data_IF_978715054005
#
_entry.id   IF_978715054005
#
_cell.length_a   1.000
_cell.length_b   1.000
_cell.length_c   1.000
_cell.angle_alpha   90.00
_cell.angle_beta   90.00
_cell.angle_gamma   90.00
#
_symmetry.space_group_name_H-M   'P 1'
#
loop_
_entity.id
_entity.type
_entity.pdbx_description
1 polymer ?
#
# COMPACT_ATOMS: atom_id res chain seq x y z
N UNK A 1 -7.99 23.32 -7.67
CA UNK A 1 -8.34 22.09 -7.87
C UNK A 1 -7.60 20.62 -7.39
N UNK A 2 -6.78 20.76 -8.05
CA UNK A 2 -6.12 19.06 -7.96
C UNK A 2 -5.40 19.06 -6.09
N UNK A 3 -4.37 20.16 -5.65
CA UNK A 3 -4.74 20.33 -4.09
C UNK A 3 -5.69 20.56 -3.60
N UNK A 4 -7.00 21.04 -3.69
CA UNK A 4 -7.57 21.11 -2.42
C UNK A 4 -8.30 20.12 -2.45
N UNK A 5 -8.86 19.17 -3.52
CA UNK A 5 -9.49 17.70 -3.73
C UNK A 5 -8.23 16.99 -2.89
N UNK A 6 -6.73 16.79 -2.88
CA UNK A 6 -6.06 16.46 -1.96
C UNK A 6 -5.97 16.82 -0.55
N UNK A 7 -6.37 17.77 -0.16
CA UNK A 7 -6.81 18.48 1.16
C UNK A 7 -7.75 17.88 2.00
N UNK A 8 -8.91 17.86 0.76
CA UNK A 8 -9.91 16.70 1.58
C UNK A 8 -10.01 15.57 1.74
N UNK A 9 -9.18 14.58 0.66
CA UNK A 9 -8.96 13.37 0.87
C UNK A 9 -8.07 12.93 1.68
N UNK A 10 -7.13 13.88 2.84
CA UNK A 10 -6.13 14.04 4.20
C UNK A 10 -6.99 14.11 5.03
N UNK A 11 -8.33 14.93 5.05
CA UNK A 11 -9.17 15.53 5.68
C UNK A 11 -9.77 14.28 6.38
N UNK A 12 -10.68 14.01 4.70
CA UNK A 12 -11.65 12.07 5.57
C UNK A 12 -10.00 11.23 5.86
N UNK A 13 -9.37 11.30 5.45
CA UNK A 13 -8.01 10.58 5.93
C UNK A 13 -7.88 10.30 7.64
N UNK A 14 -7.97 11.39 8.06
CA UNK A 14 -7.91 11.78 8.92
C UNK A 14 -8.73 11.61 10.23
N UNK A 15 -10.16 11.33 9.91
CA UNK A 15 -11.36 10.99 10.55
C UNK A 15 -11.56 9.62 10.40
N UNK A 16 -10.84 9.01 10.15
CA UNK A 16 -11.05 7.10 9.61
C UNK A 16 -9.85 6.58 10.25
N UNK A 17 -10.14 5.23 10.29
CA UNK A 17 -9.21 3.63 10.48
C UNK A 17 -8.58 3.48 9.36
N UNK A 18 -7.63 3.81 8.38
CA UNK A 18 -6.93 3.31 7.11
C UNK A 18 -7.14 1.98 6.96
N UNK A 19 -7.19 1.21 5.54
CA UNK A 19 -7.33 -0.13 6.05
C UNK A 19 -5.78 -0.19 4.35
N UNK A 20 -5.15 -0.18 4.76
CA UNK A 20 -4.32 -0.69 3.23
C UNK A 20 -4.25 -1.96 2.58
N UNK A 21 -4.05 -2.43 1.95
CA UNK A 21 -3.93 -3.88 1.39
C UNK A 21 -3.09 -3.69 0.53
N UNK A 22 -1.19 -4.34 0.05
CA UNK A 22 -0.25 -4.40 -0.15
C UNK A 22 -0.23 -5.94 -0.96
N UNK A 23 0.03 -6.11 -2.26
CA UNK A 23 -0.31 -7.49 -3.18
C UNK A 23 0.42 -7.41 -4.17
N UNK A 24 0.21 -8.51 -5.06
CA UNK A 24 0.77 -8.76 -6.20
C UNK A 24 -0.13 -8.01 -7.41
N UNK A 25 0.36 -7.58 -8.23
CA UNK A 25 -0.39 -6.91 -9.34
C UNK A 25 -1.37 -7.60 -10.29
N UNK A 26 -1.34 -7.79 -11.74
CA UNK A 26 -2.07 -8.30 -12.52
C UNK A 26 -2.05 -9.51 -12.60
N UNK A 27 -0.44 -9.59 -12.69
CA UNK A 27 0.32 -11.32 -12.90
C UNK A 27 0.14 -12.35 -11.69
N UNK A 28 -0.65 -11.75 -10.50
CA UNK A 28 -1.46 -12.83 -9.96
C UNK A 28 -2.52 -14.04 -10.28
N UNK A 29 -1.71 -14.61 -10.36
CA UNK A 29 -2.80 -16.04 -10.74
C UNK A 29 -3.99 -16.35 -10.25
N UNK A 30 -4.00 -16.14 -8.87
CA UNK A 30 -4.88 -16.65 -7.75
C UNK A 30 -5.80 -15.93 -7.84
N UNK A 31 -7.04 -16.91 -7.67
CA UNK A 31 -8.52 -16.43 -7.53
C UNK A 31 -8.39 -15.09 -6.64
N UNK A 32 -9.18 -13.86 -7.07
CA UNK A 32 -9.12 -12.67 -6.17
C UNK A 32 -10.50 -12.93 -4.95
N UNK A 33 -11.54 -13.61 -5.42
CA UNK A 33 -12.39 -14.00 -4.11
C UNK A 33 -11.91 -14.43 -3.33
N UNK A 34 -10.99 -15.96 -3.30
CA UNK A 34 -10.37 -16.23 -2.46
C UNK A 34 -9.12 -15.98 -1.49
N UNK A 35 -8.56 -14.65 -2.81
CA UNK A 35 -7.54 -14.13 -1.60
C UNK A 35 -8.09 -13.18 -0.64
N UNK A 36 -9.00 -12.26 -1.17
CA UNK A 36 -9.95 -11.43 -0.55
C UNK A 36 -11.02 -12.05 0.00
N UNK A 37 -11.40 -13.13 0.77
CA UNK A 37 -11.93 -14.19 1.58
C UNK A 37 -10.96 -14.61 2.53
N UNK A 38 -9.76 -14.51 2.74
CA UNK A 38 -8.68 -15.07 3.37
C UNK A 38 -8.74 -13.81 4.22
N UNK A 39 -8.20 -12.41 3.43
CA UNK A 39 -7.69 -11.27 4.09
C UNK A 39 -9.13 -10.97 5.19
N UNK A 40 -10.28 -10.97 4.50
CA UNK A 40 -11.38 -10.97 5.46
C UNK A 40 -11.40 -11.61 6.26
N UNK A 41 -11.31 -12.90 6.62
CA UNK A 41 -11.08 -13.77 7.84
C UNK A 41 -10.13 -13.48 8.59
N UNK A 42 -8.52 -12.55 8.37
CA UNK A 42 -8.01 -12.43 9.26
C UNK A 42 -7.59 -11.12 9.73
N UNK A 43 -8.33 -10.26 9.34
CA UNK A 43 -8.35 -8.79 9.30
C UNK A 43 -9.79 -8.77 10.45
N UNK A 44 -10.75 -9.78 10.19
CA UNK A 44 -11.80 -10.32 11.72
C UNK A 44 -11.07 -10.65 12.61
N UNK A 45 -10.56 -11.66 12.34
CA UNK A 45 -9.61 -12.25 14.08
C UNK A 45 -8.32 -11.17 14.39
N UNK A 46 -7.82 -10.28 13.90
CA UNK A 46 -6.84 -9.07 13.77
C UNK A 46 -7.87 -8.11 14.29
N UNK A 47 -8.95 -7.86 14.50
CA UNK A 47 -9.66 -6.75 14.98
C UNK A 47 -11.19 -6.83 15.96
N UNK A 48 -11.01 -8.27 16.37
CA UNK A 48 -11.54 -9.11 17.52
C UNK A 48 -10.26 -9.00 18.74
N UNK A 49 -9.22 -8.50 18.78
CA UNK A 49 -8.14 -8.23 19.73
C UNK A 49 -7.47 -6.97 19.43
N UNK A 50 -8.31 -6.20 18.18
CA UNK A 50 -7.47 -4.99 18.12
C UNK A 50 -8.38 -3.85 17.58
N UNK A 51 -9.35 -3.74 17.77
CA UNK A 51 -10.63 -3.03 17.09
C UNK A 51 -10.52 -2.20 16.51
N UNK A 52 -10.72 -1.31 15.54
CA UNK A 52 -10.68 0.03 14.91
C UNK A 52 -11.31 0.93 15.91
N UNK A 53 -10.71 2.09 16.19
CA UNK A 53 -11.58 3.07 16.96
C UNK A 53 -12.32 4.04 16.02
N UNK A 54 -12.08 4.53 15.11
CA UNK A 54 -12.41 5.20 13.77
C UNK A 54 -13.31 4.62 12.66
N UNK A 55 -14.30 4.83 11.79
CA UNK A 55 -14.85 4.19 10.76
C UNK A 55 -13.71 4.07 9.45
N UNK A 56 -14.01 2.61 9.20
CA UNK A 56 -13.01 2.00 8.02
C UNK A 56 -13.12 2.65 6.61
N UNK A 57 -11.67 2.95 6.15
CA UNK A 57 -11.83 3.42 5.08
C UNK A 57 -10.48 2.74 4.05
N UNK A 58 -10.77 2.41 3.05
CA UNK A 58 -9.57 1.84 2.13
C UNK A 58 -8.57 2.34 1.37
N UNK A 59 -7.96 2.00 1.28
CA UNK A 59 -6.61 3.07 0.74
C UNK A 59 -5.91 2.09 -0.22
N UNK A 60 -5.96 2.87 -1.27
CA UNK A 60 -5.50 1.89 -2.46
C UNK A 60 -4.19 3.09 -3.59
N UNK A 61 -3.35 1.77 -4.75
CA UNK A 61 -1.99 2.77 -4.43
C UNK A 61 -2.14 3.30 -5.60
N UNK A 62 -3.05 3.51 -6.33
CA UNK A 62 -3.43 3.70 -7.78
C UNK A 62 -2.77 2.67 -9.20
N UNK A 63 -3.07 0.92 -8.52
CA UNK A 63 -3.39 0.21 -9.73
C UNK A 63 -4.06 -0.21 -10.41
N UNK A 64 -4.13 -0.55 -11.85
CA UNK A 64 -4.64 -0.14 -12.48
C UNK A 64 -6.12 -0.99 -12.95
N UNK A 65 -6.81 -0.61 -13.71
CA UNK A 65 -7.99 -1.60 -13.53
C UNK A 65 -7.41 -3.53 -14.04
N UNK A 66 -7.67 -4.09 -13.11
CA UNK A 66 -7.04 -5.70 -13.85
C UNK A 66 -8.79 -6.50 -13.30
N UNK A 67 -8.50 -8.02 -13.97
CA UNK A 67 -9.55 -8.51 -13.50
C UNK A 67 -9.16 -9.94 -12.29
N UNK A 68 -7.35 -9.74 -11.78
CA UNK A 68 -6.67 -10.22 -11.20
C UNK A 68 -5.96 -9.45 -10.03
N UNK A 69 -5.38 -9.40 -9.32
CA UNK A 69 -4.51 -9.19 -8.50
C UNK A 69 -4.90 -8.14 -7.71
N UNK A 70 -4.04 -7.19 -7.38
CA UNK A 70 -4.55 -6.31 -5.82
C UNK A 70 -5.52 -5.29 -6.20
N UNK A 71 -5.91 -5.22 -7.30
CA UNK A 71 -6.44 -4.04 -7.78
C UNK A 71 -8.98 -4.85 -7.90
N UNK A 72 -8.08 -6.16 -8.75
CA UNK A 72 -9.58 -7.11 -7.89
C UNK A 72 -9.82 -6.86 -6.73
N UNK A 73 -8.91 -7.72 -5.96
CA UNK A 73 -9.16 -7.62 -4.34
C UNK A 73 -9.29 -6.60 -4.07
N UNK A 74 -9.14 -5.35 -4.05
CA UNK A 74 -9.51 -4.19 -3.17
C UNK A 74 -10.99 -3.95 -3.76
N UNK A 75 -10.95 -3.99 -4.64
CA UNK A 75 -12.99 -3.76 -4.96
C UNK A 75 -13.98 -4.76 -4.02
N UNK A 76 -13.34 -6.37 -3.88
CA UNK A 76 -13.91 -7.47 -2.93
C UNK A 76 -14.06 -6.61 -2.11
N UNK A 77 -12.63 -6.46 -1.46
CA UNK A 77 -13.13 -5.91 -0.13
C UNK A 77 -13.64 -4.66 0.49
N UNK A 78 -13.83 -3.51 -0.89
CA UNK A 78 -14.94 -2.96 -0.68
C UNK A 78 -15.98 -2.69 -0.43
N UNK A 79 -16.73 -3.86 -1.21
CA UNK A 79 -18.03 -4.40 -1.16
C UNK A 79 -18.28 -4.90 -0.05
N UNK A 80 -17.04 -6.14 0.47
CA UNK A 80 -17.68 -6.84 1.51
C UNK A 80 -17.41 -6.22 2.97
N UNK A 81 -16.88 -5.03 2.87
CA UNK A 81 -16.64 -4.34 4.20
C UNK A 81 -17.39 -2.96 3.99
N UNK A 82 -18.44 -2.87 3.18
CA UNK A 82 -18.90 -1.42 2.91
C UNK A 82 -18.35 -0.50 2.52
N UNK A 83 -17.14 -0.13 2.68
CA UNK A 83 -16.31 0.95 2.67
C UNK A 83 -16.09 1.32 1.41
N UNK A 84 -15.73 3.28 1.62
CA UNK A 84 -15.36 3.59 0.31
C UNK A 84 -13.74 3.70 0.52
N UNK A 85 -13.42 3.96 -0.86
CA UNK A 85 -11.92 4.18 -0.94
C UNK A 85 -11.26 5.50 -1.37
N UNK A 86 -10.31 5.80 -0.65
CA UNK A 86 -9.41 6.63 -1.18
C UNK A 86 -7.98 6.41 -2.15
N UNK A 87 -8.24 7.00 -3.24
CA UNK A 87 -6.90 6.62 -3.91
C UNK A 87 -5.66 7.53 -3.38
N UNK A 88 -4.69 6.99 -3.67
CA UNK A 88 -3.44 8.04 -3.30
C UNK A 88 -2.86 7.49 -5.11
N UNK A 89 -2.21 8.36 -5.31
CA UNK A 89 -1.19 8.09 -7.10
C UNK A 89 -0.55 9.07 -7.03
N UNK A 90 0.51 8.82 -7.57
CA UNK A 90 1.73 9.47 -8.46
C UNK A 90 1.41 10.82 -9.23
N UNK A 91 1.80 11.80 -8.69
CA UNK A 91 1.69 12.89 -9.40
C UNK A 91 1.73 12.64 -11.06
N UNK A 92 1.80 13.36 -12.36
CA UNK A 92 1.91 13.39 -13.85
C UNK A 92 2.92 13.65 -13.68
N UNK A 93 4.18 14.31 -12.87
CA UNK A 93 4.93 14.90 -12.91
C UNK A 93 6.02 13.37 -12.74
N UNK A 94 5.40 12.66 -11.79
CA UNK A 94 6.91 11.39 -11.64
C UNK A 94 6.01 9.95 -13.19
N UNK A 95 4.92 9.77 -13.26
CA UNK A 95 4.44 9.19 -13.54
C UNK A 95 2.80 9.60 -14.54
N UNK A 96 2.82 10.20 -15.39
CA UNK A 96 2.22 10.43 -16.59
C UNK A 96 0.67 9.79 -16.75
N UNK A 97 1.31 8.41 -16.25
CA UNK A 97 0.00 7.15 -17.06
C UNK A 97 -0.61 6.85 -15.78
N UNK A 98 -0.01 7.29 -14.23
CA UNK A 98 -0.37 6.34 -12.90
C UNK A 98 -1.73 6.81 -12.75
N UNK A 99 -2.02 8.05 -13.00
CA UNK A 99 -3.44 8.51 -12.30
C UNK A 99 -4.32 8.40 -13.35
N UNK A 100 -3.95 8.30 -14.90
CA UNK A 100 -4.96 7.84 -15.24
C UNK A 100 -6.03 6.47 -15.08
N UNK A 101 -4.82 5.77 -15.34
CA UNK A 101 -4.76 4.18 -15.54
C UNK A 101 -5.80 3.50 -14.26
N UNK A 102 -4.94 4.06 -12.77
CA UNK A 102 -6.04 3.84 -11.68
C UNK A 102 -7.39 3.77 -11.67
N UNK A 103 -7.56 2.75 -10.95
CA UNK A 103 -8.94 2.15 -10.69
C UNK A 103 -9.79 3.07 -9.83
N UNK A 104 -10.99 3.90 -9.80
CA UNK A 104 -11.22 4.56 -9.65
C UNK A 104 -12.75 4.16 -8.69
N UNK A 105 -13.29 3.05 -9.08
CA UNK A 105 -14.47 1.90 -8.41
C UNK A 105 -14.86 2.18 -6.95
N UNK A 106 -15.88 3.00 -6.87
CA UNK A 106 -15.97 3.50 -4.99
C UNK A 106 -14.79 4.56 -4.13
N UNK A 107 -14.31 5.07 -5.37
CA UNK A 107 -13.23 5.98 -4.56
C UNK A 107 -14.40 7.25 -4.56
N UNK A 108 -13.90 7.82 -3.05
CA UNK A 108 -14.68 8.90 -2.43
C UNK A 108 -13.82 9.95 -2.67
N UNK A 109 -12.50 9.67 -2.57
CA UNK A 109 -11.46 11.11 -2.58
C UNK A 109 -10.08 10.63 -3.28
N UNK A 110 -9.03 11.92 -3.93
CA UNK A 110 -7.91 11.38 -4.14
C UNK A 110 -7.33 12.41 -3.78
N UNK A 111 -5.98 11.88 -3.78
CA UNK A 111 -4.75 12.09 -3.04
C UNK A 111 -3.49 12.53 -3.72
N UNK A 112 -3.00 13.58 -4.28
CA UNK A 112 -1.91 12.69 -5.07
C UNK A 112 -0.79 12.71 -4.02
N UNK A 113 0.30 11.91 -4.28
CA UNK A 113 1.44 11.82 -3.80
C UNK A 113 2.41 12.59 -2.98
N UNK A 114 2.70 13.73 -4.09
CA UNK A 114 3.12 15.27 -3.98
C UNK A 114 2.47 15.82 -2.58
N UNK A 115 1.09 15.72 -2.38
CA UNK A 115 0.27 16.17 -1.78
C UNK A 115 0.27 15.79 -0.50
N UNK A 116 0.19 14.32 -0.08
CA UNK A 116 0.32 13.43 1.03
C UNK A 116 1.74 13.34 1.65
N UNK A 117 2.91 13.48 0.91
CA UNK A 117 4.37 13.91 1.11
C UNK A 117 4.30 14.94 1.71
N UNK A 118 4.06 15.81 1.14
CA UNK A 118 4.12 17.48 2.02
C UNK A 118 3.67 17.45 3.08
N UNK A 119 2.37 16.56 3.20
CA UNK A 119 1.26 17.05 4.48
C UNK A 119 2.32 15.81 6.36
N UNK A 120 2.80 14.90 5.16
CA UNK A 120 3.58 13.94 6.29
C UNK A 120 4.53 15.00 6.90
N UNK A 121 5.33 15.62 6.00
CA UNK A 121 6.66 16.21 6.34
C UNK A 121 6.39 17.46 7.48
N UNK A 122 5.11 18.15 6.84
CA UNK A 122 4.50 18.95 7.62
C UNK A 122 4.51 18.51 9.27
N UNK A 123 4.16 17.46 9.38
CA UNK A 123 3.57 16.48 10.85
C UNK A 123 4.49 16.31 11.65
N UNK A 124 6.06 15.92 10.37
CA UNK A 124 7.14 15.27 11.13
C UNK A 124 8.48 15.23 10.04
N UNK A 125 9.04 16.41 10.26
CA UNK A 125 10.23 17.16 8.80
C UNK A 125 11.20 16.23 8.68
N UNK A 126 10.89 15.13 9.59
CA UNK A 126 12.22 14.38 10.09
C UNK A 126 11.98 12.54 9.19
N UNK A 127 10.69 12.34 8.93
CA UNK A 127 10.54 10.55 8.26
C UNK A 127 10.69 10.54 7.13
N UNK A 128 10.08 11.83 5.70
CA UNK A 128 9.97 11.67 4.44
C UNK A 128 11.77 10.97 3.84
N UNK A 129 12.85 12.08 4.30
CA UNK A 129 14.35 11.62 4.19
C UNK A 129 14.72 10.26 4.43
N UNK A 130 14.57 9.80 5.74
CA UNK A 130 15.34 8.51 6.12
C UNK A 130 14.39 7.46 5.83
N UNK A 131 12.88 7.61 5.38
CA UNK A 131 12.14 6.66 4.54
C UNK A 131 13.06 6.47 2.61
N UNK A 132 13.27 7.70 2.45
CA UNK A 132 13.59 7.49 1.06
C UNK A 132 15.35 7.11 1.09
N UNK A 133 15.83 7.50 1.68
CA UNK A 133 17.20 6.66 2.09
C UNK A 133 17.09 5.22 1.98
N UNK A 134 16.50 4.66 3.17
CA UNK A 134 16.29 3.13 2.92
C UNK A 134 15.41 2.54 1.76
N UNK A 135 14.77 2.80 1.09
CA UNK A 135 14.30 3.10 -0.01
C UNK A 135 15.28 2.62 -0.97
N UNK A 136 16.34 3.56 -1.34
CA UNK A 136 17.55 3.74 -2.01
C UNK A 136 18.25 2.68 -1.52
N UNK A 137 18.62 2.54 -1.00
CA UNK A 137 19.73 1.22 0.13
C UNK A 137 19.05 0.29 -0.28
N UNK A 138 17.65 -0.25 -0.22
CA UNK A 138 17.05 -1.68 -0.42
C UNK A 138 17.35 -1.59 -2.19
N UNK A 139 16.95 -0.59 -3.28
CA UNK A 139 16.87 -1.01 -4.56
C UNK A 139 18.05 -1.14 -4.79
N UNK A 140 19.48 -0.56 -4.02
CA UNK A 140 20.75 -0.64 -4.62
C UNK A 140 21.29 -2.12 -4.32
N UNK A 141 21.13 -2.66 -3.31
CA UNK A 141 20.94 -3.89 -2.38
C UNK A 141 20.28 -5.15 -3.65
N UNK A 142 18.83 -5.04 -3.62
CA UNK A 142 18.26 -6.02 -4.70
C UNK A 142 19.10 -5.69 -6.03
N UNK A 143 19.31 -4.19 -6.47
CA UNK A 143 19.63 -4.29 -8.01
C UNK A 143 21.14 -4.87 -8.29
N UNK A 144 22.26 -4.71 -7.04
CA UNK A 144 23.14 -5.24 -6.70
C UNK A 144 22.86 -6.72 -7.06
N UNK A 145 22.39 -7.60 -6.26
CA UNK A 145 22.02 -9.03 -6.18
C UNK A 145 21.72 -9.48 -7.51
N UNK A 146 20.86 -8.87 -8.23
CA UNK A 146 20.19 -9.25 -10.14
C UNK A 146 21.61 -8.92 -10.45
N UNK A 147 22.48 -8.39 -10.69
CA UNK A 147 23.73 -8.08 -11.00
C UNK A 147 24.36 -9.34 -10.98
N UNK A 148 24.34 -9.71 -9.85
CA UNK A 148 25.53 -10.59 -9.64
C UNK A 148 24.90 -11.95 -9.81
N UNK A 149 23.46 -12.50 -10.11
CA UNK A 149 22.52 -13.08 -10.76
C UNK A 149 22.94 -13.26 -12.08
N UNK A 150 23.29 -12.47 -12.85
CA UNK A 150 23.47 -12.33 -14.33
C UNK A 150 22.19 -11.77 -15.00
N UNK A 151 20.99 -10.84 -13.92
CA UNK A 151 20.01 -10.31 -14.34
C UNK A 151 20.12 -9.09 -14.50
N UNK A 152 19.17 -8.21 -15.05
CA UNK A 152 18.99 -6.91 -15.81
C UNK A 152 19.11 -6.19 -14.53
N UNK A 153 19.45 -4.40 -14.05
CA UNK A 153 18.77 -3.62 -13.01
C UNK A 153 17.71 -4.27 -13.00
N UNK A 154 16.89 -3.36 -11.91
CA UNK A 154 15.29 -2.52 -11.32
C UNK A 154 15.16 -1.98 -12.32
N UNK A 155 14.15 -2.09 -13.32
CA UNK A 155 13.07 -0.72 -13.79
C UNK A 155 13.33 0.20 -12.68
N UNK A 156 13.72 1.72 -13.32
CA UNK A 156 13.65 2.83 -12.57
C UNK A 156 12.84 3.38 -11.99
N UNK A 157 11.25 2.84 -12.42
CA UNK A 157 9.91 3.09 -11.36
C UNK A 157 10.14 2.44 -9.84
N UNK A 158 10.98 1.67 -10.14
CA UNK A 158 10.84 0.42 -8.63
C UNK A 158 10.54 1.89 -7.26
N UNK A 159 11.69 2.44 -7.93
CA UNK A 159 11.90 3.64 -6.60
C UNK A 159 10.57 4.49 -6.23
N UNK A 160 9.88 4.82 -7.52
CA UNK A 160 8.70 5.96 -7.30
C UNK A 160 7.49 5.19 -6.79
N UNK A 161 7.56 3.83 -6.97
CA UNK A 161 6.21 2.91 -6.60
C UNK A 161 6.55 2.30 -5.08
N UNK A 162 7.63 1.99 -4.95
CA UNK A 162 8.57 1.91 -3.15
C UNK A 162 7.80 3.11 -2.63
N UNK A 163 8.49 3.95 -2.68
CA UNK A 163 7.99 5.31 -2.19
C UNK A 163 6.61 5.63 -2.07
N UNK A 164 5.96 5.61 -3.04
CA UNK A 164 4.07 5.50 -2.82
C UNK A 164 4.13 4.71 -1.70
N UNK A 165 4.46 3.42 -1.77
CA UNK A 165 4.16 2.15 -1.11
C UNK A 165 4.07 2.96 0.41
N UNK A 166 5.52 3.06 0.76
CA UNK A 166 5.95 3.46 2.23
C UNK A 166 5.50 4.66 2.62
N UNK A 167 5.79 5.67 1.90
CA UNK A 167 4.81 7.18 2.48
C UNK A 167 3.15 7.14 2.68
N UNK A 168 2.91 6.40 1.78
CA UNK A 168 1.61 5.97 1.84
C UNK A 168 1.00 5.77 3.07
N UNK A 169 1.48 4.60 3.58
CA UNK A 169 1.56 3.82 4.49
C UNK A 169 1.84 4.21 5.96
N UNK A 170 3.04 5.03 6.39
CA UNK A 170 3.72 6.25 7.35
C UNK A 170 2.44 7.13 7.37
N UNK A 171 2.13 7.68 6.44
CA UNK A 171 1.61 8.98 5.86
C UNK A 171 0.10 8.70 6.76
N UNK A 172 -0.61 7.37 6.34
CA UNK A 172 -1.55 7.08 6.94
C UNK A 172 -1.50 6.48 8.36
N UNK A 173 -0.70 5.73 9.01
CA UNK A 173 -0.56 6.25 10.33
C UNK A 173 -0.14 7.66 11.02
N UNK A 174 0.64 8.41 10.40
CA UNK A 174 0.62 9.75 11.33
C UNK A 174 -0.90 10.26 11.71
N UNK A 175 -1.00 10.60 9.84
CA UNK A 175 -2.66 11.68 9.62
C UNK A 175 -3.58 10.92 10.82
N UNK A 176 -4.08 9.96 10.47
CA UNK A 176 -5.44 8.89 11.25
C UNK A 176 -4.74 8.79 12.69
N UNK A 177 -3.54 8.52 13.36
CA UNK A 177 -3.27 7.84 14.74
C UNK A 177 -3.62 6.39 14.61
N UNK A 178 -4.04 6.02 13.33
CA UNK A 178 -4.49 4.35 13.49
C UNK A 178 -4.16 3.84 12.29
N UNK A 179 -3.49 2.59 12.04
CA UNK A 179 -2.93 2.13 10.44
C UNK A 179 -3.71 0.39 10.64
N UNK A 180 -4.41 -0.16 9.77
CA UNK A 180 -3.84 -1.53 9.45
C UNK A 180 -3.66 -1.90 8.52
N UNK A 181 -2.60 -2.56 7.62
CA UNK A 181 -2.29 -3.07 6.49
C UNK A 181 -2.29 -4.76 6.41
N UNK A 182 -2.89 -5.17 5.18
CA UNK A 182 -2.82 -6.66 5.35
C UNK A 182 -2.43 -7.35 4.07
N UNK A 183 -1.91 -8.20 3.94
CA UNK A 183 -0.81 -8.19 3.04
C UNK A 183 -1.67 -9.69 1.87
N UNK A 184 -1.74 -9.57 0.73
CA UNK A 184 -1.89 -10.75 -0.49
C UNK A 184 -1.30 -11.81 -0.17
N UNK A 185 -0.46 -12.22 -0.01
CA UNK A 185 0.44 -13.01 0.70
C UNK A 185 1.55 -13.50 1.45
N UNK A 186 1.60 -14.37 1.76
CA UNK A 186 2.86 -14.63 2.97
C UNK A 186 4.12 -14.83 2.04
N UNK A 187 4.23 -15.07 0.63
CA UNK A 187 5.62 -14.87 0.47
C UNK A 187 5.23 -13.80 -0.68
N UNK A 188 6.25 -12.59 -0.27
CA UNK A 188 6.58 -11.76 -1.34
C UNK A 188 8.09 -11.83 -2.06
N UNK A 189 7.95 -11.61 -2.92
CA UNK A 189 9.13 -12.14 -4.03
C UNK A 189 10.11 -10.66 -3.87
N UNK A 190 11.20 -11.05 -3.37
CA UNK A 190 12.13 -10.14 -3.17
C UNK A 190 12.71 -8.74 -3.96
N UNK A 191 12.11 -9.53 -5.61
CA UNK A 191 12.59 -8.94 -6.58
C UNK A 191 10.71 -7.36 -6.75
N UNK A 192 10.05 -7.52 -5.98
CA UNK A 192 8.42 -7.02 -6.30
C UNK A 192 8.24 -5.81 -5.04
N UNK A 193 7.67 -4.50 -5.94
CA UNK A 193 7.65 -3.28 -4.72
C UNK A 193 7.13 -3.95 -3.60
N UNK A 194 6.20 -4.97 -3.58
CA UNK A 194 5.60 -5.56 -1.86
C UNK A 194 6.78 -5.64 -1.10
N UNK A 195 7.76 -6.06 -1.27
CA UNK A 195 8.93 -6.26 -0.87
C UNK A 195 9.64 -5.19 0.23
N UNK A 196 8.85 -3.93 -0.15
CA UNK A 196 10.08 -2.71 0.18
C UNK A 196 8.93 -2.56 1.28
N UNK A 197 7.70 -3.35 2.18
CA UNK A 197 7.35 -3.15 3.27
C UNK A 197 7.56 -2.84 4.62
N UNK A 198 8.76 -3.60 4.34
CA UNK A 198 9.86 -3.52 5.57
C UNK A 198 10.62 -2.16 6.21
N UNK A 199 10.09 -1.18 4.76
CA UNK A 199 11.11 -0.03 5.45
C UNK A 199 10.71 0.63 6.27
N UNK A 200 9.17 0.76 6.23
CA UNK A 200 8.47 1.55 7.70
C UNK A 200 8.56 0.68 8.87
N UNK A 201 8.89 -0.56 8.67
CA UNK A 201 8.64 -1.35 10.24
C UNK A 201 10.46 -1.49 10.52
N UNK A 202 11.13 -1.55 10.03
CA UNK A 202 12.94 -1.42 10.24
C UNK A 202 12.99 0.10 10.80
N UNK A 203 12.37 1.02 10.20
CA UNK A 203 12.97 2.53 10.56
C UNK A 203 11.85 2.73 12.15
N UNK A 204 11.16 1.46 12.61
CA UNK A 204 10.05 2.09 13.42
C UNK A 204 9.23 2.92 14.03
N UNK A 205 8.60 3.17 12.44
CA UNK A 205 7.65 3.99 11.59
C UNK A 205 5.99 3.33 11.69
N UNK A 206 6.35 1.94 11.86
CA UNK A 206 4.95 1.13 11.54
C UNK A 206 5.78 0.12 12.66
N UNK A 207 4.57 -0.12 13.10
CA UNK A 207 4.52 -1.29 14.55
C UNK A 207 3.68 -2.65 13.84
N UNK A 208 4.91 -3.67 14.17
CA UNK A 208 4.15 -5.77 13.09
C UNK A 208 2.83 -5.26 13.80
N UNK A 209 2.54 -5.32 14.64
CA UNK A 209 1.13 -5.37 15.12
C UNK A 209 -0.09 -4.43 13.99
N UNK A 210 0.22 -3.74 13.19
CA UNK A 210 -0.08 -2.82 12.46
C UNK A 210 -0.53 -3.94 11.18
N UNK A 211 0.12 -5.12 10.92
CA UNK A 211 0.27 -6.06 9.90
C UNK A 211 -0.30 -6.58 10.21
N UNK A 212 -1.62 -7.17 9.48
CA UNK A 212 -2.28 -8.42 9.06
C UNK A 212 -1.72 -9.48 7.58
N UNK A 213 -0.67 -10.69 8.57
CA UNK A 213 -0.50 -11.53 7.82
C UNK A 213 -0.95 -12.42 7.31
N UNK A 214 -0.63 -12.63 6.00
CA UNK A 214 -1.59 -13.42 5.29
C UNK A 214 -1.26 -14.85 5.53
N UNK A 215 -2.12 -15.87 5.60
CA UNK A 215 -1.38 -17.38 6.00
C UNK A 215 -0.56 -17.72 5.26
N UNK A 216 0.15 -18.42 5.64
CA UNK A 216 1.09 -19.68 4.68
C UNK A 216 0.09 -20.47 4.30
N UNK A 217 0.27 -20.74 2.80
CA UNK A 217 0.11 -21.92 2.19
C UNK A 217 0.01 -23.87 2.71
N UNK A 218 -0.60 -24.13 4.18
CA UNK A 218 -0.62 -25.06 4.56
C UNK A 218 -0.81 -26.40 3.08
N UNK A 219 -0.76 -26.08 2.13
CA UNK A 219 -1.65 -26.84 0.81
C UNK A 219 -0.31 -27.24 -0.50
N UNK A 220 0.42 -27.15 0.00
CA UNK A 220 1.84 -27.17 -1.22
C UNK A 220 2.13 -28.33 -0.29
N UNK A 221 1.86 -29.78 -1.05
CA UNK A 221 2.80 -30.89 -0.79
C UNK A 221 3.74 -30.36 -1.81
N UNK A 222 4.93 -30.86 -1.09
CA UNK A 222 6.46 -30.86 -2.39
C UNK A 222 6.08 -31.60 -3.00
#
# INVERSE_FOLDING_TARGET
MSQERSQEGIQKLSEHHPLVIEGMGGYDTRDPVMIASTIHKQLRKHWEITPPRKPLILVTQGDPLEERGISAITRIMSDRLSVPRILVYLDPSIASYHAPNADRYRVSHEISFSALKDRLHREDQHIVSPITKVVDEYLQTKTAKRLAEGKDKLPDYYRNFALLQEINKVACKKISGELTVAHTSSVLSEYSVSSFYRVGLDLGLIDSSEIVPFPIDTNISR
#
